data_IF_937837577857
#
_entry.id   IF_937837577857
#
_cell.length_a   1.000
_cell.length_b   1.000
_cell.length_c   1.000
_cell.angle_alpha   90.00
_cell.angle_beta   90.00
_cell.angle_gamma   90.00
#
_symmetry.space_group_name_H-M   'P 1'
#
loop_
_entity.id
_entity.type
_entity.pdbx_description
1 polymer ?
#
# COMPACT_ATOMS: atom_id res chain seq x y z
N UNK A 1 26.47 9.91 66.44
CA UNK A 1 24.99 9.52 66.45
C UNK A 1 24.70 10.27 64.83
N UNK A 2 24.43 9.71 63.84
CA UNK A 2 23.81 10.07 62.40
C UNK A 2 24.42 9.35 61.67
N UNK A 3 24.05 7.82 60.68
CA UNK A 3 24.11 6.96 60.07
C UNK A 3 23.53 8.09 58.92
N UNK A 4 24.32 8.52 57.88
CA UNK A 4 23.42 8.41 56.59
C UNK A 4 24.30 7.72 55.29
N UNK A 5 23.32 6.50 55.00
CA UNK A 5 23.98 5.02 53.71
C UNK A 5 23.39 5.96 52.73
N UNK A 6 24.49 6.13 51.57
CA UNK A 6 23.89 6.33 49.99
C UNK A 6 24.19 5.10 49.39
N UNK A 7 22.50 5.61 48.80
CA UNK A 7 22.21 3.82 48.19
C UNK A 7 22.28 4.27 47.06
N UNK A 8 23.88 3.35 45.93
CA UNK A 8 23.99 3.13 44.59
C UNK A 8 22.62 2.73 44.18
N UNK A 9 22.12 3.29 43.65
CA UNK A 9 20.97 3.09 42.64
C UNK A 9 21.42 2.96 41.17
N UNK A 10 21.90 1.81 40.81
CA UNK A 10 22.33 1.33 39.93
C UNK A 10 20.95 1.10 38.98
N UNK A 11 20.87 2.19 38.57
CA UNK A 11 19.54 1.98 37.20
C UNK A 11 20.28 1.75 36.02
N UNK A 12 20.38 0.36 35.50
CA UNK A 12 20.51 -0.50 34.01
C UNK A 12 18.84 0.09 33.83
N UNK A 13 19.06 0.88 32.79
CA UNK A 13 17.93 0.78 31.84
C UNK A 13 18.34 -0.23 30.56
N UNK A 14 17.23 -1.23 31.19
CA UNK A 14 17.04 -1.95 29.85
C UNK A 14 16.49 -0.93 28.84
N UNK A 15 17.09 -1.06 27.72
CA UNK A 15 16.74 -0.22 26.45
C UNK A 15 16.04 -1.58 25.34
N UNK A 16 15.00 -1.67 25.75
CA UNK A 16 13.93 -2.97 24.99
C UNK A 16 13.65 -1.76 23.63
N UNK A 17 15.09 -1.88 22.71
CA UNK A 17 14.59 -1.51 21.27
C UNK A 17 13.39 -1.86 20.91
N UNK A 18 12.30 -1.15 21.13
CA UNK A 18 11.39 -1.08 20.14
C UNK A 18 11.59 0.16 19.15
N UNK A 19 11.97 -0.49 18.12
CA UNK A 19 12.01 0.77 16.81
C UNK A 19 10.62 1.37 16.82
N UNK A 20 10.50 2.65 17.06
CA UNK A 20 9.59 3.33 17.04
C UNK A 20 9.07 3.04 15.29
N UNK A 21 7.81 3.08 15.07
CA UNK A 21 7.02 2.99 13.23
C UNK A 21 7.59 4.57 12.92
N UNK A 22 7.98 4.22 11.79
CA UNK A 22 8.79 5.31 10.97
C UNK A 22 7.08 6.31 10.39
N UNK A 23 7.39 7.39 10.85
CA UNK A 23 6.14 7.86 10.23
C UNK A 23 6.42 9.09 9.25
N UNK A 24 5.54 9.65 8.56
CA UNK A 24 5.63 11.08 7.75
C UNK A 24 4.25 11.56 7.45
N UNK A 25 4.54 13.20 7.32
CA UNK A 25 3.23 13.79 6.63
C UNK A 25 3.33 13.80 4.99
N UNK A 26 2.17 13.99 4.53
CA UNK A 26 2.14 14.27 3.02
C UNK A 26 0.93 14.73 3.35
N UNK A 27 0.48 15.61 2.20
CA UNK A 27 -0.60 16.09 1.73
C UNK A 27 -1.05 15.54 0.43
N UNK A 28 -2.32 14.96 0.49
CA UNK A 28 -2.98 14.68 -0.66
C UNK A 28 -4.52 15.94 -1.10
N UNK A 29 -5.22 15.62 -2.36
CA UNK A 29 -5.60 16.64 -2.57
C UNK A 29 -7.24 15.31 -2.95
N UNK A 30 -8.25 15.44 -2.06
CA UNK A 30 -9.73 14.79 -1.62
C UNK A 30 -10.81 15.92 -2.03
N UNK A 31 -11.43 15.67 -2.73
CA UNK A 31 -12.82 16.06 -3.35
C UNK A 31 -12.37 17.89 -3.48
N UNK A 32 -11.67 17.87 -4.12
CA UNK A 32 -10.86 19.26 -4.37
C UNK A 32 -10.10 20.34 -3.15
N UNK A 33 -10.07 19.21 -2.17
CA UNK A 33 -9.45 19.80 -0.87
C UNK A 33 -8.11 19.16 -0.37
N UNK A 34 -7.01 20.18 0.09
CA UNK A 34 -5.84 19.46 0.54
C UNK A 34 -6.05 19.31 2.26
N UNK A 35 -5.85 17.65 2.44
CA UNK A 35 -5.67 17.04 3.56
C UNK A 35 -4.24 16.80 4.06
N UNK A 36 -4.12 16.83 5.04
CA UNK A 36 -3.35 16.43 5.42
C UNK A 36 -2.80 15.28 6.23
N UNK A 37 -2.04 14.45 5.75
CA UNK A 37 -2.25 12.86 6.79
C UNK A 37 -0.78 12.05 7.40
N UNK A 38 -1.01 11.60 8.48
CA UNK A 38 0.11 11.03 8.59
C UNK A 38 0.20 9.38 8.24
N UNK A 39 1.40 9.32 7.65
CA UNK A 39 1.62 7.64 7.22
C UNK A 39 2.64 7.12 8.03
N UNK A 40 2.32 5.80 7.93
CA UNK A 40 3.29 5.40 8.80
C UNK A 40 3.85 4.00 7.64
N UNK A 41 5.20 3.95 7.88
CA UNK A 41 6.28 2.87 7.08
C UNK A 41 5.30 1.28 7.65
N UNK A 42 5.10 0.60 6.77
CA UNK A 42 4.78 -1.03 6.73
C UNK A 42 6.08 -1.49 6.14
N UNK A 43 6.44 -2.66 6.71
CA UNK A 43 7.54 -3.32 5.97
C UNK A 43 7.40 -4.72 5.32
N UNK A 44 6.92 -5.22 4.40
CA UNK A 44 6.51 -6.57 3.98
C UNK A 44 7.42 -7.85 4.03
N UNK A 45 6.97 -8.86 4.60
CA UNK A 45 7.83 -10.12 4.19
C UNK A 45 7.94 -10.41 2.71
N UNK A 46 7.02 -9.63 1.57
CA UNK A 46 7.51 -10.34 0.41
C UNK A 46 7.93 -9.00 -0.09
N UNK A 47 9.28 -8.55 0.46
CA UNK A 47 10.38 -7.58 0.07
C UNK A 47 9.96 -5.93 -0.56
N UNK A 48 8.55 -5.42 -0.34
CA UNK A 48 8.20 -4.13 -0.57
C UNK A 48 7.84 -3.58 1.02
N UNK A 49 7.94 -2.02 0.60
CA UNK A 49 7.50 -1.60 1.51
C UNK A 49 6.71 -0.63 1.67
N UNK A 50 5.97 0.20 2.25
CA UNK A 50 5.22 1.38 1.55
C UNK A 50 4.54 1.93 2.70
N UNK A 51 4.00 3.42 2.43
CA UNK A 51 3.69 4.40 3.17
C UNK A 51 2.16 4.34 3.24
N UNK A 52 1.42 4.43 4.49
CA UNK A 52 -0.02 4.04 4.45
C UNK A 52 -0.51 4.84 5.79
N UNK A 53 -2.12 5.63 5.99
CA UNK A 53 -2.31 6.16 6.70
C UNK A 53 -2.84 5.33 7.92
N UNK A 54 -2.31 4.92 9.03
CA UNK A 54 -2.50 3.53 9.56
C UNK A 54 -3.98 3.73 10.70
N UNK A 55 -3.81 5.40 10.79
CA UNK A 55 -5.40 5.40 11.33
C UNK A 55 -6.81 5.09 10.85
N UNK A 56 -6.75 4.90 9.14
CA UNK A 56 -7.57 4.72 8.22
C UNK A 56 -7.51 3.38 7.73
N UNK A 57 -5.95 2.75 7.80
CA UNK A 57 -6.07 1.40 7.30
C UNK A 57 -5.21 0.48 8.23
N UNK A 58 -5.53 -0.70 7.99
CA UNK A 58 -4.90 -1.57 8.45
C UNK A 58 -4.17 -2.56 7.65
N UNK A 59 -3.05 -3.59 7.75
CA UNK A 59 -3.16 -4.04 7.17
C UNK A 59 -2.61 -5.28 7.93
N UNK A 60 -3.73 -6.40 6.83
CA UNK A 60 -3.46 -7.87 7.26
C UNK A 60 -2.71 -8.90 6.18
N UNK A 61 -2.56 -10.43 6.84
CA UNK A 61 -1.85 -11.79 5.72
C UNK A 61 -3.31 -11.72 5.14
N UNK A 62 -2.76 -12.30 4.33
CA UNK A 62 -4.08 -13.25 3.40
C UNK A 62 -3.22 -14.12 2.33
N UNK A 63 -3.51 -15.36 3.03
CA UNK A 63 -2.81 -16.38 2.39
C UNK A 63 -1.41 -16.41 2.23
N UNK A 64 -0.39 -15.65 2.93
CA UNK A 64 1.21 -15.05 2.40
C UNK A 64 1.40 -13.93 1.69
N UNK A 65 -0.07 -13.10 1.31
CA UNK A 65 0.08 -11.59 0.46
C UNK A 65 -0.62 -11.09 1.68
N UNK A 66 0.10 -9.39 1.50
CA UNK A 66 -1.00 -8.24 2.17
C UNK A 66 -2.11 -8.05 1.44
N UNK A 67 -2.95 -7.74 2.54
CA UNK A 67 -4.04 -6.92 1.94
C UNK A 67 -3.92 -5.68 3.11
N UNK A 68 -4.32 -4.55 2.42
CA UNK A 68 -4.94 -3.29 3.38
C UNK A 68 -6.27 -2.79 3.39
N UNK A 69 -6.86 -3.02 4.08
CA UNK A 69 -8.20 -2.78 4.66
C UNK A 69 -8.51 -1.57 5.64
N UNK A 70 -9.70 -0.80 5.26
CA UNK A 70 -10.16 -0.04 6.14
C UNK A 70 -10.39 -0.71 8.02
N UNK A 71 -9.64 0.74 8.59
CA UNK A 71 -9.27 0.09 9.93
C UNK A 71 -10.88 -0.08 10.67
N UNK A 72 -12.03 0.93 10.40
CA UNK A 72 -13.39 1.03 10.47
C UNK A 72 -13.76 -0.59 9.88
N UNK A 73 -13.94 -1.22 10.76
CA UNK A 73 -14.78 -2.72 10.32
C UNK A 73 -16.34 -2.72 9.68
N UNK A 74 -17.05 -1.32 9.61
CA UNK A 74 -17.88 -1.14 9.19
C UNK A 74 -17.73 -0.83 7.63
N UNK A 75 -16.71 -0.62 7.15
CA UNK A 75 -16.16 -0.20 6.21
C UNK A 75 -16.49 -1.35 4.88
N UNK A 76 -16.96 -2.16 4.32
CA UNK A 76 -17.10 -2.70 3.03
C UNK A 76 -16.41 -2.71 2.28
N UNK A 77 -16.22 -3.38 1.22
CA UNK A 77 -16.02 -3.16 -0.22
C UNK A 77 -14.67 -2.20 -0.08
N UNK A 78 -14.03 -1.96 0.43
CA UNK A 78 -12.83 -1.22 0.33
C UNK A 78 -11.27 -2.02 0.34
N UNK A 79 -10.85 -2.50 -0.69
CA UNK A 79 -9.75 -3.29 -0.46
C UNK A 79 -8.57 -2.94 -1.28
N UNK A 80 -7.05 -3.70 -0.54
CA UNK A 80 -5.79 -3.06 -1.38
C UNK A 80 -5.23 -4.52 -1.08
N UNK A 81 -5.16 -5.53 -2.52
CA UNK A 81 -4.41 -6.70 -2.11
C UNK A 81 -3.21 -6.38 -2.87
N UNK A 82 -2.34 -6.81 -2.35
CA UNK A 82 -1.06 -6.50 -2.90
C UNK A 82 -0.01 -8.31 -3.19
N UNK A 83 0.19 -8.66 -4.57
CA UNK A 83 0.71 -9.82 -4.93
C UNK A 83 1.99 -10.12 -5.21
N UNK A 84 3.09 -10.84 -4.40
CA UNK A 84 4.44 -10.66 -5.84
C UNK A 84 4.17 -11.94 -6.38
N UNK A 85 4.48 -11.53 -7.72
CA UNK A 85 4.53 -12.64 -9.18
C UNK A 85 6.49 -13.22 -9.18
N UNK A 86 6.27 -14.65 -9.19
CA UNK A 86 7.12 -15.23 -9.99
C UNK A 86 7.74 -15.22 -11.17
N UNK A 87 7.81 -14.19 -11.82
CA UNK A 87 8.05 -14.45 -12.87
C UNK A 87 9.22 -12.72 -13.54
N UNK A 88 10.02 -13.28 -14.52
CA UNK A 88 10.65 -12.20 -15.05
C UNK A 88 9.95 -10.92 -15.52
N UNK A 89 10.80 -9.64 -15.17
CA UNK A 89 10.31 -8.57 -15.35
C UNK A 89 9.90 -8.29 -16.57
N UNK A 90 10.27 -8.86 -17.85
CA UNK A 90 10.20 -8.99 -19.20
C UNK A 90 9.29 -9.79 -19.47
N UNK A 91 8.82 -10.72 -19.20
CA UNK A 91 7.59 -11.29 -19.24
C UNK A 91 6.08 -10.95 -18.48
N UNK A 92 6.38 -9.51 -17.83
CA UNK A 92 5.37 -9.60 -16.59
C UNK A 92 4.32 -8.32 -17.21
N UNK A 93 4.43 -7.79 -18.61
CA UNK A 93 3.45 -6.60 -19.59
C UNK A 93 2.02 -7.57 -19.80
N UNK A 94 1.98 -8.70 -20.15
CA UNK A 94 0.84 -9.46 -20.33
C UNK A 94 0.26 -9.10 -19.47
N UNK A 95 0.41 -9.64 -18.03
CA UNK A 95 -0.14 -9.31 -16.53
C UNK A 95 -1.52 -8.53 -16.36
N UNK A 96 -1.02 -7.33 -17.21
CA UNK A 96 -1.84 -6.04 -16.96
C UNK A 96 -3.15 -5.82 -17.91
N UNK A 97 -2.71 -6.20 -19.26
CA UNK A 97 -3.85 -6.63 -20.11
C UNK A 97 -4.42 -7.97 -19.70
N UNK A 98 -4.07 -8.79 -18.88
CA UNK A 98 -5.43 -9.98 -18.63
C UNK A 98 -5.75 -9.11 -17.75
N UNK A 99 -5.41 -8.54 -16.09
CA UNK A 99 -6.30 -8.19 -15.38
C UNK A 99 -7.67 -7.07 -16.09
N UNK A 100 -7.27 -6.60 -16.70
CA UNK A 100 -8.76 -6.03 -18.02
C UNK A 100 -9.36 -6.89 -18.31
N UNK A 101 -9.11 -7.73 -19.58
CA UNK A 101 -9.04 -8.53 -20.15
C UNK A 101 -10.59 -9.59 -19.89
N UNK A 102 -10.20 -10.18 -18.04
CA UNK A 102 -11.56 -10.77 -17.19
C UNK A 102 -12.60 -10.27 -17.21
N UNK A 103 -12.79 -9.56 -18.04
CA UNK A 103 -14.05 -8.75 -17.75
C UNK A 103 -14.88 -8.80 -19.13
N UNK A 104 -16.11 -9.36 -19.01
CA UNK A 104 -16.86 -9.37 -20.44
C UNK A 104 -17.14 -7.97 -21.16
N UNK A 105 -16.74 -7.63 -22.15
CA UNK A 105 -17.30 -6.42 -23.36
C UNK A 105 -18.89 -6.17 -23.21
N UNK A 106 -19.43 -4.95 -22.53
CA UNK A 106 -20.69 -4.69 -22.13
C UNK A 106 -21.09 -4.86 -20.55
N UNK A 107 -20.57 -5.61 -19.46
CA UNK A 107 -20.78 -5.73 -18.56
C UNK A 107 -19.82 -4.69 -17.57
N UNK A 108 -18.86 -4.42 -18.47
CA UNK A 108 -17.88 -3.64 -17.79
C UNK A 108 -17.19 -2.29 -18.15
N UNK A 109 -16.78 -1.31 -17.79
CA UNK A 109 -15.85 -0.17 -18.50
C UNK A 109 -14.47 -0.64 -18.00
N UNK A 110 -14.45 -0.74 -19.11
CA UNK A 110 -12.33 -0.85 -19.16
C UNK A 110 -11.86 0.36 -19.59
N UNK A 111 -10.95 1.01 -18.52
CA UNK A 111 -10.37 2.38 -19.23
C UNK A 111 -8.77 1.60 -19.91
N UNK A 112 -8.22 2.86 -20.56
CA UNK A 112 -6.78 2.51 -20.88
C UNK A 112 -5.85 3.06 -20.13
N UNK A 113 -4.56 1.80 -20.42
CA UNK A 113 -3.55 1.36 -19.91
C UNK A 113 -2.33 2.52 -19.72
N UNK A 114 -2.12 2.98 -18.18
CA UNK A 114 -1.70 4.71 -18.08
C UNK A 114 -0.38 3.76 -17.58
N UNK A 115 0.81 4.19 -18.34
CA UNK A 115 2.27 3.91 -17.63
C UNK A 115 2.92 5.07 -17.12
N UNK A 116 3.45 5.12 -16.07
CA UNK A 116 4.17 6.09 -15.05
C UNK A 116 5.40 5.14 -14.04
N UNK A 117 6.55 6.29 -13.99
CA UNK A 117 7.48 5.99 -12.78
C UNK A 117 7.97 6.41 -11.47
N UNK A 118 7.45 5.84 -10.46
CA UNK A 118 7.46 6.08 -9.10
C UNK A 118 8.69 6.96 -8.56
N UNK A 119 8.45 8.00 -7.75
CA UNK A 119 9.57 8.50 -7.27
C UNK A 119 11.03 7.20 -6.42
N UNK A 120 10.39 6.07 -6.48
CA UNK A 120 11.29 4.97 -5.70
C UNK A 120 12.00 4.52 -7.08
N UNK A 121 11.96 5.04 -8.11
CA UNK A 121 12.47 4.72 -9.69
C UNK A 121 11.53 3.13 -10.51
N UNK A 122 10.73 3.11 -9.77
CA UNK A 122 9.68 1.69 -10.27
C UNK A 122 8.60 2.34 -10.98
N UNK A 123 8.55 1.21 -12.29
CA UNK A 123 7.32 1.60 -13.43
C UNK A 123 6.32 0.45 -12.80
N UNK A 124 5.31 1.38 -13.60
CA UNK A 124 3.96 0.77 -12.97
C UNK A 124 2.80 1.22 -14.45
N UNK A 125 2.56 0.01 -14.53
CA UNK A 125 1.32 0.23 -15.50
C UNK A 125 0.08 0.17 -14.34
N UNK A 126 -1.24 0.79 -14.84
CA UNK A 126 -2.57 0.77 -13.86
C UNK A 126 -3.32 0.70 -15.39
N UNK A 127 -4.52 -0.12 -14.48
CA UNK A 127 -5.81 -0.03 -15.40
C UNK A 127 -6.81 0.04 -14.39
N UNK A 128 -7.70 1.02 -14.91
CA UNK A 128 -9.38 1.13 -14.00
C UNK A 128 -10.67 0.02 -14.54
N UNK A 129 -11.13 -0.54 -14.17
CA UNK A 129 -12.61 -1.21 -14.57
C UNK A 129 -13.68 -1.05 -13.35
N UNK A 130 -14.59 -0.42 -14.00
CA UNK A 130 -15.63 0.04 -13.41
C UNK A 130 -17.15 -1.56 -13.59
N UNK A 131 -17.15 -1.87 -13.04
CA UNK A 131 -18.45 -3.02 -13.36
C UNK A 131 -19.49 -2.54 -12.44
N UNK A 132 -20.61 -2.73 -12.07
CA UNK A 132 -21.75 -2.86 -11.23
C UNK A 132 -22.24 -2.04 -10.12
N UNK A 133 -21.14 -0.51 -10.45
CA UNK A 133 -20.74 0.55 -9.40
C UNK A 133 -19.28 0.24 -8.46
N UNK A 134 -18.92 -1.18 -8.79
CA UNK A 134 -17.52 -1.38 -8.48
C UNK A 134 -16.36 -0.64 -9.65
N UNK A 135 -15.41 -0.11 -8.61
CA UNK A 135 -13.97 0.36 -9.18
C UNK A 135 -13.16 -0.97 -8.78
N UNK A 136 -12.31 -2.01 -10.05
CA UNK A 136 -11.42 -2.21 -10.03
C UNK A 136 -9.98 -1.40 -10.39
N UNK A 137 -8.99 -1.61 -9.71
CA UNK A 137 -7.99 -0.83 -10.34
C UNK A 137 -6.96 -1.46 -10.29
N UNK A 138 -6.32 -1.68 -11.25
CA UNK A 138 -5.28 -3.07 -11.83
C UNK A 138 -3.93 -2.45 -11.43
N UNK A 139 -2.81 -2.47 -10.94
CA UNK A 139 -1.55 -1.99 -11.02
C UNK A 139 -0.83 -3.37 -11.28
N UNK A 140 0.44 -2.96 -12.26
CA UNK A 140 1.69 -4.01 -12.61
C UNK A 140 2.70 -2.76 -11.70
N UNK A 141 3.43 -3.37 -10.62
CA UNK A 141 4.66 -2.80 -10.84
C UNK A 141 5.69 -3.45 -10.36
N UNK A 142 6.99 -2.93 -11.13
CA UNK A 142 8.56 -3.59 -11.71
C UNK A 142 9.31 -2.72 -11.18
N UNK A 143 10.11 -3.64 -11.19
CA UNK A 143 11.78 -3.35 -10.76
C UNK A 143 12.48 -4.10 -9.79
N UNK A 144 13.87 -3.88 -10.00
CA UNK A 144 14.56 -4.29 -8.82
C UNK A 144 14.60 -5.84 -8.71
N UNK A 145 14.53 -6.62 -10.03
CA UNK A 145 13.96 -8.11 -10.51
C UNK A 145 12.97 -8.77 -9.62
N UNK A 146 12.14 -7.63 -9.25
CA UNK A 146 10.96 -8.49 -8.75
C UNK A 146 9.56 -7.61 -9.51
N UNK A 147 8.04 -8.31 -9.18
CA UNK A 147 7.36 -7.94 -9.98
C UNK A 147 5.98 -7.95 -9.05
N UNK A 148 4.78 -6.81 -9.10
CA UNK A 148 4.06 -7.01 -7.82
C UNK A 148 2.63 -7.12 -8.79
N UNK A 149 1.65 -7.68 -8.73
CA UNK A 149 0.24 -7.37 -8.91
C UNK A 149 -0.42 -6.94 -7.77
N UNK A 150 -1.08 -5.50 -8.23
CA UNK A 150 -1.85 -5.29 -6.95
C UNK A 150 -3.50 -4.73 -7.80
N UNK A 151 -4.38 -5.07 -6.64
CA UNK A 151 -6.16 -4.75 -6.70
C UNK A 151 -6.44 -3.79 -5.90
N UNK A 152 -6.98 -2.96 -6.19
CA UNK A 152 -7.79 -1.83 -5.46
C UNK A 152 -8.73 -2.04 -5.64
N UNK A 153 -10.16 -2.43 -4.76
CA UNK A 153 -11.60 -2.60 -5.03
C UNK A 153 -11.64 -1.66 -3.92
N UNK A 154 -12.87 -0.74 -5.10
CA UNK A 154 -13.72 -0.04 -4.09
C UNK A 154 -14.82 0.64 -4.47
N UNK A 155 -16.11 0.77 -4.01
CA UNK A 155 -17.41 0.96 -4.34
C UNK A 155 -17.30 2.72 -5.75
N UNK A 156 -17.55 2.98 -6.62
CA UNK A 156 -17.70 4.24 -7.18
C UNK A 156 -17.57 5.63 -6.46
N UNK A 157 -18.36 5.58 -5.66
CA UNK A 157 -18.63 6.64 -4.54
C UNK A 157 -17.27 7.24 -3.63
N UNK A 158 -16.65 5.94 -3.93
CA UNK A 158 -15.57 5.99 -2.92
C UNK A 158 -14.47 6.70 -3.58
N UNK A 159 -14.33 6.35 -4.50
CA UNK A 159 -12.93 6.96 -5.69
C UNK A 159 -12.23 7.98 -5.15
N UNK A 160 -13.31 8.98 -5.35
CA UNK A 160 -12.45 10.15 -4.78
C UNK A 160 -11.97 10.38 -3.06
N UNK A 161 -12.25 9.42 -2.01
CA UNK A 161 -12.16 9.43 -0.88
C UNK A 161 -11.06 8.28 -0.68
N UNK A 162 -11.07 6.32 -0.51
CA UNK A 162 -10.44 6.15 -0.92
C UNK A 162 -9.49 5.37 -1.75
N UNK A 163 -10.21 5.75 -3.52
CA UNK A 163 -9.05 5.69 -4.67
C UNK A 163 -7.77 6.59 -4.48
N UNK A 164 -8.23 7.42 -4.30
CA UNK A 164 -7.09 8.62 -3.77
C UNK A 164 -5.92 8.21 -2.82
N UNK A 165 -6.57 8.14 -1.72
CA UNK A 165 -5.76 6.98 -0.78
C UNK A 165 -4.94 6.14 -1.31
N UNK A 166 -5.37 5.19 -1.78
CA UNK A 166 -4.83 3.71 -2.68
C UNK A 166 -3.83 4.36 -3.57
N UNK A 167 -4.20 5.69 -4.81
CA UNK A 167 -3.19 6.54 -5.22
C UNK A 167 -1.59 6.66 -4.84
N UNK A 168 -2.16 7.42 -3.55
CA UNK A 168 -0.73 7.56 -2.52
C UNK A 168 -0.08 6.47 -1.79
N UNK A 169 -0.90 5.47 -1.57
CA UNK A 169 0.17 4.02 -1.24
C UNK A 169 0.71 3.97 -2.42
N UNK A 170 0.40 3.81 -3.19
CA UNK A 170 1.10 3.33 -4.77
C UNK A 170 2.32 4.00 -4.64
N UNK A 171 2.55 5.27 -4.52
CA UNK A 171 3.02 6.50 -4.92
C UNK A 171 4.12 6.34 -3.92
N UNK A 172 4.03 5.55 -2.63
CA UNK A 172 4.83 5.74 -1.58
C UNK A 172 5.50 4.24 -1.77
N UNK A 173 5.19 3.35 -2.62
CA UNK A 173 5.82 1.85 -2.55
C UNK A 173 7.16 1.87 -3.19
N UNK A 174 7.86 0.96 -2.67
CA UNK A 174 9.66 0.42 -2.66
C UNK A 174 9.76 -0.94 -2.37
N UNK A 175 10.63 -0.92 -3.60
CA UNK A 175 11.17 -2.74 -3.26
C UNK A 175 12.66 -2.38 -2.04
N UNK A 176 13.06 -3.49 -1.62
CA UNK A 176 14.20 -3.49 -1.09
C UNK A 176 15.13 -3.69 -2.52
N UNK A 177 16.76 -2.87 -2.13
CA UNK A 177 17.22 -2.93 -2.75
C UNK A 177 18.03 -4.17 -2.83
N UNK A 178 18.16 -5.61 -4.13
CA UNK A 178 19.05 -6.29 -3.49
C UNK A 178 20.30 -6.25 -3.34
N UNK A 179 20.95 -6.20 -2.10
CA UNK A 179 22.55 -5.76 -1.63
C UNK A 179 23.44 -6.95 -2.03
#
# INVERSE_FOLDING_TARGET
MKKVLAVLIMLTLVIFGSALAQTRESTIMIEGMEEKIVETRYESANGFSLWYPADMFKVEDFYGNDKILPADENIEGVELLIVPVDIPVEESEGLIQEAGGGYMEGEAEIGEIEKYILDSGLEVSRVEVLCEGVINRFYLITGNDKVFCLTATFPLEAAEGFGVRFENIIAGFETEIAK
#
